data_IF_953022000318
#
_entry.id   IF_953022000318
#
_cell.length_a   1.000
_cell.length_b   1.000
_cell.length_c   1.000
_cell.angle_alpha   90.00
_cell.angle_beta   90.00
_cell.angle_gamma   90.00
#
_symmetry.space_group_name_H-M   'P 1'
#
loop_
_entity.id
_entity.type
_entity.pdbx_description
1 polymer ?
#
# COMPACT_ATOMS: atom_id res chain seq x y z
N UNK A 1 47.78 -10.18 11.80
CA UNK A 1 47.84 -10.06 10.36
C UNK A 1 46.66 -11.19 9.58
N UNK A 2 45.57 -10.99 9.27
CA UNK A 2 44.91 -9.60 8.91
C UNK A 2 43.40 -9.96 8.94
N UNK A 3 42.51 -8.52 9.86
CA UNK A 3 41.31 -8.88 9.32
C UNK A 3 40.79 -8.54 8.22
N UNK A 4 39.67 -9.06 7.75
CA UNK A 4 39.19 -8.68 6.16
C UNK A 4 38.40 -7.77 6.54
N UNK A 5 38.14 -6.67 6.20
CA UNK A 5 37.05 -5.79 6.34
C UNK A 5 36.16 -6.04 5.19
N UNK A 6 35.04 -6.52 4.93
CA UNK A 6 34.22 -6.11 3.38
C UNK A 6 33.79 -4.59 3.50
N UNK A 7 34.36 -3.66 2.12
CA UNK A 7 33.50 -2.35 1.82
C UNK A 7 32.44 -3.13 1.38
N UNK A 8 31.15 -2.65 1.43
CA UNK A 8 30.20 -2.11 0.56
C UNK A 8 29.58 -1.19 1.18
N UNK A 9 29.68 -0.08 0.77
CA UNK A 9 28.92 1.06 0.94
C UNK A 9 28.94 2.26 -0.70
N UNK A 10 29.84 1.67 -1.78
CA UNK A 10 29.49 2.94 -2.82
C UNK A 10 28.23 3.13 -3.73
N UNK A 11 27.70 2.13 -3.78
CA UNK A 11 26.67 1.75 -4.79
C UNK A 11 25.52 1.93 -4.26
N UNK A 12 25.57 2.11 -3.08
CA UNK A 12 24.01 2.92 -2.32
C UNK A 12 23.92 4.45 -2.30
N UNK A 13 24.98 5.18 -1.99
CA UNK A 13 25.62 6.35 -1.90
C UNK A 13 24.92 7.28 -3.14
N UNK A 14 25.26 6.49 -4.47
CA UNK A 14 24.97 7.25 -5.52
C UNK A 14 23.80 7.05 -6.14
N UNK A 15 22.91 5.95 -5.43
CA UNK A 15 21.36 5.64 -5.54
C UNK A 15 20.66 7.07 -5.20
N UNK A 16 21.48 7.28 -3.63
CA UNK A 16 20.19 7.77 -3.09
C UNK A 16 20.81 9.35 -3.81
N UNK A 17 21.68 10.02 -4.01
CA UNK A 17 22.00 11.07 -5.06
C UNK A 17 21.37 11.37 -6.64
N UNK A 18 21.33 10.35 -6.74
CA UNK A 18 20.17 9.74 -8.24
C UNK A 18 18.69 10.11 -8.25
N UNK A 19 17.98 9.67 -6.57
CA UNK A 19 16.84 9.78 -6.48
C UNK A 19 16.60 11.09 -5.98
N UNK A 20 17.59 12.04 -5.28
CA UNK A 20 17.40 13.38 -5.25
C UNK A 20 17.57 13.93 -6.63
N UNK A 21 18.57 13.91 -7.41
CA UNK A 21 18.57 14.54 -8.74
C UNK A 21 17.53 13.87 -9.39
N UNK A 22 16.47 12.83 -9.58
CA UNK A 22 15.44 12.98 -10.23
C UNK A 22 14.38 12.81 -9.81
N UNK A 23 13.90 13.25 -8.31
CA UNK A 23 13.27 14.15 -7.36
C UNK A 23 13.40 15.10 -7.81
N UNK A 24 13.96 16.08 -8.10
CA UNK A 24 14.13 17.43 -8.21
C UNK A 24 14.14 18.00 -9.81
N UNK A 25 14.07 16.70 -10.75
CA UNK A 25 14.00 17.08 -12.26
C UNK A 25 12.62 16.79 -12.46
N UNK A 26 12.04 16.46 -11.85
CA UNK A 26 10.13 15.60 -11.84
C UNK A 26 10.40 14.42 -12.57
N UNK A 27 11.38 13.79 -12.71
CA UNK A 27 11.43 12.56 -13.32
C UNK A 27 11.10 11.27 -12.51
N UNK A 28 11.39 11.16 -11.65
CA UNK A 28 10.60 9.91 -10.31
C UNK A 28 9.33 10.37 -10.54
N UNK A 29 8.33 10.03 -11.10
CA UNK A 29 6.89 10.26 -11.27
C UNK A 29 6.32 9.17 -9.96
N UNK A 30 6.17 9.47 -8.74
CA UNK A 30 5.53 8.97 -7.99
C UNK A 30 4.37 8.80 -8.37
N UNK A 31 3.19 7.76 -7.58
CA UNK A 31 2.35 7.20 -7.85
C UNK A 31 1.27 6.87 -6.45
N UNK A 32 0.29 7.07 -6.13
CA UNK A 32 -0.71 6.16 -4.95
C UNK A 32 -1.42 5.24 -5.22
N UNK A 33 -1.22 4.39 -4.61
CA UNK A 33 -1.63 3.08 -5.34
C UNK A 33 -2.95 2.87 -3.66
N UNK A 34 -3.80 2.04 -3.94
CA UNK A 34 -4.15 0.54 -3.03
C UNK A 34 -4.03 -0.59 -2.96
N UNK A 35 -2.95 -1.00 -2.33
CA UNK A 35 -2.78 -2.47 -2.26
C UNK A 35 -3.45 -3.41 -1.41
N UNK A 36 -3.80 -4.81 -1.73
CA UNK A 36 -4.70 -5.77 -0.99
C UNK A 36 -3.64 -6.98 -0.56
N UNK A 37 -3.94 -6.81 0.37
CA UNK A 37 -2.75 -8.27 1.26
C UNK A 37 -3.20 -9.16 1.70
N UNK A 38 -2.73 -10.20 1.68
CA UNK A 38 -3.27 -11.70 2.66
C UNK A 38 -3.17 -10.95 3.56
N UNK A 39 -4.78 -11.67 3.99
CA UNK A 39 -4.81 -11.45 5.83
C UNK A 39 -5.66 -12.91 6.02
N UNK A 40 -5.60 -13.12 7.21
CA UNK A 40 -6.58 -14.37 8.25
C UNK A 40 -7.50 -13.70 8.34
N UNK A 41 -8.44 -14.75 9.09
CA UNK A 41 -9.29 -14.80 9.77
C UNK A 41 -10.68 -14.28 8.59
N UNK A 42 -12.30 -14.68 8.72
CA UNK A 42 -13.04 -14.84 8.04
C UNK A 42 -13.72 -13.07 8.09
N UNK A 43 -14.00 -12.97 6.70
CA UNK A 43 -14.55 -11.89 6.82
C UNK A 43 -15.89 -11.12 7.11
N UNK A 44 -15.89 -10.12 7.65
CA UNK A 44 -17.26 -9.68 8.44
C UNK A 44 -18.18 -8.56 7.54
N UNK A 45 -16.96 -7.99 6.17
CA UNK A 45 -18.23 -6.97 5.85
C UNK A 45 -18.79 -7.64 4.78
N UNK A 46 -20.06 -6.66 4.32
CA UNK A 46 -20.77 -7.29 3.89
C UNK A 46 -20.53 -8.15 2.08
N UNK A 47 -19.33 -7.09 1.37
CA UNK A 47 -18.89 -7.87 0.30
C UNK A 47 -17.77 -8.60 0.55
N UNK A 48 -17.18 -9.19 1.67
CA UNK A 48 -15.90 -9.32 2.17
C UNK A 48 -14.55 -8.80 1.52
N UNK A 49 -14.60 -7.03 1.52
CA UNK A 49 -13.76 -6.17 1.65
C UNK A 49 -12.77 -6.50 2.63
N UNK A 50 -13.15 -6.59 3.89
CA UNK A 50 -12.00 -7.33 4.92
C UNK A 50 -11.43 -8.49 5.02
N UNK A 51 -11.57 -9.37 4.04
CA UNK A 51 -10.70 -10.77 3.40
C UNK A 51 -9.77 -10.37 3.09
N UNK A 52 -9.24 -9.27 2.84
CA UNK A 52 -8.07 -8.46 2.64
C UNK A 52 -7.40 -7.68 3.60
N UNK A 53 -6.26 -7.56 4.19
CA UNK A 53 -5.74 -6.12 4.47
C UNK A 53 -5.30 -5.42 3.62
N UNK A 54 -6.08 -3.95 3.55
CA UNK A 54 -5.89 -3.01 2.80
C UNK A 54 -4.88 -1.93 2.98
N UNK A 55 -3.63 -1.19 2.42
CA UNK A 55 -3.21 -0.11 2.81
C UNK A 55 -3.04 0.58 1.30
N UNK A 56 -2.78 1.87 1.38
CA UNK A 56 -2.03 2.90 0.63
C UNK A 56 -0.51 2.25 -0.02
N UNK A 57 -0.20 2.65 -0.98
CA UNK A 57 1.57 2.46 -1.34
C UNK A 57 1.40 4.08 -1.83
N UNK A 58 2.48 4.44 -1.16
CA UNK A 58 3.04 5.56 -2.19
C UNK A 58 4.72 5.36 -2.37
N UNK A 59 4.70 5.52 -4.38
CA UNK A 59 6.26 4.35 -4.91
C UNK A 59 6.32 5.10 -6.21
N UNK A 60 7.45 4.70 -6.69
CA UNK A 60 7.78 5.08 -8.30
C UNK A 60 6.48 4.59 -8.64
N UNK A 61 6.63 4.94 -10.27
CA UNK A 61 5.46 4.52 -11.32
C UNK A 61 6.09 3.22 -12.00
N UNK A 62 7.65 3.18 -12.01
CA UNK A 62 8.10 1.80 -12.37
C UNK A 62 8.98 1.40 -11.34
N UNK A 63 8.74 -0.03 -11.43
CA UNK A 63 9.09 -1.06 -10.09
C UNK A 63 10.86 -0.49 -10.25
N UNK A 64 11.75 -0.77 -9.17
CA UNK A 64 13.43 -0.91 -9.72
C UNK A 64 13.48 -2.08 -9.19
N UNK A 65 14.73 -2.11 -10.32
CA UNK A 65 15.18 -3.50 -10.70
C UNK A 65 15.40 -4.00 -9.12
N UNK A 66 15.73 -3.72 -7.73
CA UNK A 66 16.51 -3.96 -6.55
C UNK A 66 15.35 -3.72 -5.41
N UNK A 67 13.99 -4.52 -5.30
CA UNK A 67 13.28 -4.65 -4.41
C UNK A 67 12.36 -3.14 -4.28
N UNK A 68 11.62 -3.71 -3.44
CA UNK A 68 10.46 -2.50 -3.19
C UNK A 68 10.46 -1.00 -2.43
N UNK A 69 10.32 -0.17 -3.19
CA UNK A 69 10.31 1.21 -2.47
C UNK A 69 8.86 1.79 -2.32
N UNK A 70 8.43 1.08 -1.89
CA UNK A 70 6.88 1.96 -1.48
C UNK A 70 6.91 2.08 -0.14
N UNK A 71 6.15 3.19 0.15
CA UNK A 71 5.80 3.25 1.58
C UNK A 71 4.38 2.90 1.96
N UNK A 72 4.45 1.58 2.77
CA UNK A 72 3.00 1.54 3.25
C UNK A 72 2.31 2.26 4.34
N UNK A 73 1.00 3.07 3.87
CA UNK A 73 0.03 3.68 4.61
C UNK A 73 -1.10 2.55 5.14
N UNK A 74 -1.52 2.11 6.55
CA UNK A 74 -1.83 1.65 7.21
C UNK A 74 -2.31 1.65 8.25
N UNK A 75 -3.96 1.50 8.56
CA UNK A 75 -4.17 1.06 9.74
C UNK A 75 -4.09 -0.64 10.04
N UNK A 76 -3.56 -0.86 10.90
CA UNK A 76 -3.85 -2.30 11.79
C UNK A 76 -4.03 -2.03 12.89
N UNK A 77 -4.53 -3.50 13.58
CA UNK A 77 -4.65 -4.43 15.12
C UNK A 77 -3.63 -4.41 15.57
N UNK A 78 -3.24 -4.08 16.81
CA UNK A 78 -2.13 -4.46 17.22
C UNK A 78 -2.37 -4.89 18.62
N UNK A 79 -1.84 -6.08 19.51
CA UNK A 79 -2.19 -6.47 20.81
C UNK A 79 -1.20 -5.29 21.81
N UNK A 80 -2.00 -4.85 22.69
CA UNK A 80 -0.92 -3.71 23.94
C UNK A 80 -1.36 -4.30 24.79
N UNK A 81 -0.68 -4.22 25.84
CA UNK A 81 -0.92 -4.34 27.46
C UNK A 81 -0.78 -3.06 27.96
N UNK A 82 -1.99 -3.03 28.97
CA UNK A 82 -2.54 -1.69 29.17
C UNK A 82 -3.01 -1.57 30.73
N UNK A 83 -3.61 -0.85 31.89
CA UNK A 83 -4.24 -0.58 32.91
C UNK A 83 -3.44 -1.24 33.69
N UNK A 84 -3.92 -1.14 35.02
CA UNK A 84 -3.55 -2.31 36.59
C UNK A 84 -4.80 -2.28 37.21
N UNK A 85 -4.73 -4.14 37.14
CA UNK A 85 -3.61 -4.70 36.96
C UNK A 85 -3.14 -4.69 35.11
N UNK A 86 -2.45 -5.26 34.45
CA UNK A 86 -2.48 -5.08 33.16
C UNK A 86 -3.21 -5.92 32.26
N UNK A 87 -4.08 -5.73 31.34
CA UNK A 87 -4.54 -6.22 30.41
C UNK A 87 -4.15 -6.20 29.33
N UNK A 88 -4.19 -7.46 28.56
CA UNK A 88 -4.08 -7.39 26.74
C UNK A 88 -5.53 -7.17 26.24
N UNK A 89 -5.24 -6.37 25.73
CA UNK A 89 -6.59 -5.83 24.57
C UNK A 89 -5.72 -5.11 22.98
N UNK A 90 -6.80 -5.60 22.10
CA UNK A 90 -6.88 -5.33 20.75
C UNK A 90 -6.54 -3.24 20.92
N UNK A 91 -5.77 -2.42 19.90
CA UNK A 91 -5.83 -1.57 19.77
C UNK A 91 -5.22 -0.91 18.43
N UNK A 92 -6.35 -0.07 17.84
CA UNK A 92 -5.73 0.06 16.79
C UNK A 92 -5.01 0.97 16.30
N UNK A 93 -3.51 1.17 15.78
CA UNK A 93 -2.56 1.75 15.23
C UNK A 93 -2.58 2.89 13.49
N UNK A 94 -2.40 3.48 13.30
CA UNK A 94 -1.67 4.16 12.30
C UNK A 94 0.29 3.64 12.12
N UNK A 95 0.48 3.37 11.51
CA UNK A 95 1.68 2.81 10.53
C UNK A 95 2.26 3.53 9.04
N UNK A 96 2.92 3.85 9.33
CA UNK A 96 3.95 3.66 7.66
C UNK A 96 4.92 2.97 8.35
N UNK A 97 5.14 1.94 7.06
CA UNK A 97 6.54 0.85 7.01
C UNK A 97 6.96 0.59 5.83
N UNK A 98 7.76 -0.27 5.72
CA UNK A 98 8.31 -0.68 4.15
C UNK A 98 7.39 -1.08 3.56
N UNK A 99 6.81 -1.30 2.48
CA UNK A 99 5.93 -2.60 1.90
C UNK A 99 6.04 -4.25 2.28
N UNK A 100 5.52 -4.74 2.17
CA UNK A 100 5.04 -6.26 2.67
C UNK A 100 5.10 -6.90 0.89
N UNK A 101 6.06 -6.72 0.30
CA UNK A 101 5.64 -7.25 -1.21
C UNK A 101 5.53 -8.96 -1.19
N UNK A 102 6.13 -9.78 -0.46
CA UNK A 102 6.13 -10.87 -0.26
C UNK A 102 4.17 -11.25 0.39
N UNK A 103 3.82 -10.52 0.76
CA UNK A 103 2.27 -10.83 0.84
C UNK A 103 0.59 -9.58 -0.20
N UNK A 104 1.67 -8.93 -0.55
CA UNK A 104 0.61 -8.35 -1.81
C UNK A 104 -0.18 -9.43 -3.03
N UNK A 105 -1.05 -9.27 -2.84
CA UNK A 105 -1.81 -9.80 -4.18
C UNK A 105 -2.16 -9.25 -5.60
N UNK A 106 -2.59 -7.70 -4.60
CA UNK A 106 -2.74 -6.97 -6.23
C UNK A 106 -2.39 -5.34 -5.86
N UNK A 107 -2.16 -4.52 -6.64
CA UNK A 107 -2.82 -3.03 -6.33
C UNK A 107 -3.15 -2.40 -7.58
N UNK A 108 -3.51 -1.07 -7.17
CA UNK A 108 -4.29 -0.57 -7.92
C UNK A 108 -3.83 1.09 -8.23
N UNK A 109 -3.54 1.55 -9.79
CA UNK A 109 -3.12 2.81 -9.09
C UNK A 109 -4.62 4.11 -8.89
N UNK A 110 -4.50 4.87 -8.15
CA UNK A 110 -5.75 5.77 -8.05
C UNK A 110 -5.12 7.12 -7.89
N UNK A 111 -3.92 7.46 -7.99
CA UNK A 111 -3.25 8.71 -8.73
C UNK A 111 -2.23 9.21 -8.58
N UNK A 112 -1.84 10.38 -9.42
CA UNK A 112 -0.24 10.87 -9.22
C UNK A 112 -0.14 11.54 -8.44
N UNK A 113 0.80 11.18 -7.24
CA UNK A 113 1.41 12.37 -6.27
C UNK A 113 2.28 13.69 -6.81
N UNK A 114 2.19 14.61 -6.49
CA UNK A 114 3.00 15.70 -5.97
C UNK A 114 3.36 16.40 -5.30
N UNK A 115 3.17 16.00 -3.93
CA UNK A 115 3.02 16.72 -2.38
C UNK A 115 3.12 15.38 -1.56
N UNK A 116 4.67 14.49 -1.33
CA UNK A 116 4.41 13.40 -0.50
C UNK A 116 4.06 13.56 0.92
N UNK A 117 5.01 15.03 1.32
CA UNK A 117 5.48 15.36 2.83
C UNK A 117 3.50 15.41 3.11
N UNK A 118 2.73 16.15 2.33
CA UNK A 118 1.74 16.43 2.31
C UNK A 118 0.35 15.32 2.34
N UNK A 119 0.75 14.05 1.64
CA UNK A 119 0.06 13.17 1.43
C UNK A 119 0.41 12.03 3.22
N UNK A 120 1.11 11.87 3.34
CA UNK A 120 1.36 11.77 4.80
C UNK A 120 0.49 12.23 5.92
N UNK A 121 1.27 13.70 6.37
CA UNK A 121 0.51 14.90 7.00
C UNK A 121 -1.08 14.11 6.78
N UNK A 122 -1.67 14.06 5.65
CA UNK A 122 -3.06 13.77 6.02
C UNK A 122 -3.23 12.86 6.34
N UNK A 123 -2.28 11.41 6.01
CA UNK A 123 -2.77 10.20 6.47
C UNK A 123 -2.96 10.10 8.04
N UNK A 124 -1.60 10.53 8.87
CA UNK A 124 -1.03 10.72 9.45
C UNK A 124 -2.38 11.50 11.03
N UNK A 125 -3.09 12.42 10.16
CA UNK A 125 -4.13 13.09 11.05
C UNK A 125 -5.53 12.26 11.13
N UNK A 126 -5.43 11.08 9.57
CA UNK A 126 -6.63 10.77 10.16
C UNK A 126 -7.19 10.16 11.47
N UNK A 127 -8.48 10.04 11.89
CA UNK A 127 -8.67 9.88 13.28
C UNK A 127 -8.56 7.93 13.04
N UNK A 128 -8.51 7.83 14.35
CA UNK A 128 -8.77 5.95 14.55
C UNK A 128 -10.43 6.00 15.51
N UNK A 129 -11.22 4.99 14.52
CA UNK A 129 -12.36 5.32 15.58
C UNK A 129 -12.27 3.90 16.79
N UNK A 130 -11.52 3.87 17.73
CA UNK A 130 -11.26 2.82 18.79
C UNK A 130 -12.67 2.13 19.24
N UNK A 131 -13.96 3.07 19.43
CA UNK A 131 -15.04 2.71 20.19
C UNK A 131 -15.83 2.00 19.26
N UNK A 132 -15.24 1.78 18.18
CA UNK A 132 -16.52 1.46 16.77
C UNK A 132 -15.78 0.07 16.24
N UNK A 133 -16.94 -0.77 17.07
CA UNK A 133 -16.51 -2.67 16.71
C UNK A 133 -16.42 -2.73 15.23
N UNK A 134 -17.09 -2.05 14.41
CA UNK A 134 -17.26 -2.51 12.81
C UNK A 134 -15.42 -1.65 12.00
N UNK A 135 -15.47 -0.76 13.22
CA UNK A 135 -13.93 -0.48 12.24
C UNK A 135 -13.00 -1.29 11.61
N UNK A 136 -12.02 -0.62 10.96
CA UNK A 136 -11.41 -1.64 10.56
C UNK A 136 -10.11 -1.08 9.18
N UNK A 137 -9.65 -1.23 8.65
CA UNK A 137 -8.51 -0.78 7.68
C UNK A 137 -9.24 -0.38 6.59
N UNK A 138 -10.21 -0.64 5.97
CA UNK A 138 -11.02 -0.45 4.83
C UNK A 138 -12.16 0.77 4.90
N UNK A 139 -12.39 1.03 5.99
CA UNK A 139 -13.26 2.26 6.91
C UNK A 139 -11.82 3.04 6.67
N UNK A 140 -10.69 2.91 7.70
CA UNK A 140 -9.67 4.03 7.62
C UNK A 140 -9.57 4.69 6.27
N UNK A 141 -8.80 3.72 5.30
CA UNK A 141 -8.65 3.92 3.74
C UNK A 141 -9.83 4.71 3.17
N UNK A 142 -11.17 4.67 3.20
CA UNK A 142 -12.20 5.48 3.05
C UNK A 142 -12.00 6.81 3.48
N UNK A 143 -11.43 7.26 4.80
CA UNK A 143 -11.76 8.40 5.47
C UNK A 143 -10.58 9.14 5.04
N UNK A 144 -9.43 8.38 4.35
CA UNK A 144 -7.98 8.90 4.22
C UNK A 144 -8.34 9.00 2.76
N UNK A 145 -8.61 8.39 2.29
CA UNK A 145 -9.10 8.86 0.46
C UNK A 145 -9.88 9.93 0.46
N UNK A 146 -11.28 10.28 1.16
CA UNK A 146 -12.25 10.97 1.40
C UNK A 146 -11.09 12.97 1.54
N UNK A 147 -9.99 12.27 2.65
CA UNK A 147 -9.01 13.77 2.72
C UNK A 147 -8.27 13.96 1.93
N UNK A 148 -8.07 13.21 0.63
CA UNK A 148 -6.81 13.52 0.58
C UNK A 148 -7.24 14.01 -0.72
N UNK A 149 -9.00 13.69 -1.21
CA UNK A 149 -9.79 14.67 -2.51
C UNK A 149 -10.02 15.82 -1.87
N UNK A 150 -10.33 16.03 -0.32
CA UNK A 150 -10.66 17.40 -0.10
C UNK A 150 -9.64 18.46 -0.12
N UNK A 151 -8.24 17.30 0.27
CA UNK A 151 -7.61 18.54 0.39
C UNK A 151 -6.72 19.38 -0.85
N UNK A 152 -6.94 18.02 -2.28
CA UNK A 152 -6.49 18.94 -3.67
C UNK A 152 -5.15 18.78 -3.74
N UNK A 153 -4.36 18.94 -3.05
CA UNK A 153 -3.06 19.53 -3.65
C UNK A 153 -1.79 18.24 -3.38
N UNK A 154 -2.18 16.95 -2.78
CA UNK A 154 -1.20 16.03 -2.43
C UNK A 154 -1.53 15.69 -3.90
N UNK A 155 -2.33 15.37 -4.37
CA UNK A 155 -2.26 14.42 -6.38
C UNK A 155 -2.46 15.27 -7.45
N UNK A 156 -1.54 15.60 -8.58
CA UNK A 156 -1.84 16.15 -9.23
C UNK A 156 -3.13 15.45 -10.29
N UNK A 157 -3.34 14.82 -9.74
CA UNK A 157 -4.63 13.54 -10.79
C UNK A 157 -5.08 12.31 -9.65
N UNK A 158 -6.17 12.44 -9.60
CA UNK A 158 -6.77 11.22 -8.62
C UNK A 158 -7.98 10.38 -9.21
N UNK A 159 -8.39 9.23 -8.93
CA UNK A 159 -9.42 8.71 -9.11
C UNK A 159 -10.99 9.64 -8.38
N UNK A 160 -11.89 9.83 -8.57
CA UNK A 160 -12.90 10.79 -7.74
C UNK A 160 -13.41 10.68 -6.78
N UNK A 161 -13.48 9.03 -6.29
CA UNK A 161 -14.16 8.64 -5.25
C UNK A 161 -13.78 7.58 -5.04
N UNK A 162 -13.86 6.98 -3.57
CA UNK A 162 -13.44 5.91 -3.04
C UNK A 162 -14.82 4.58 -3.21
N UNK A 163 -15.36 4.84 -3.76
CA UNK A 163 -16.18 3.93 -4.22
C UNK A 163 -15.84 3.01 -5.09
N UNK A 164 -15.70 3.33 -6.07
CA UNK A 164 -14.99 3.36 -7.35
C UNK A 164 -14.10 2.90 -7.30
N UNK A 165 -12.86 3.17 -5.97
CA UNK A 165 -11.59 2.70 -6.06
C UNK A 165 -11.78 1.39 -5.42
N UNK A 166 -12.73 1.29 -4.30
CA UNK A 166 -13.16 -0.01 -3.73
C UNK A 166 -13.82 -1.02 -4.21
N UNK A 167 -14.68 -0.40 -5.41
CA UNK A 167 -14.97 -1.90 -6.74
C UNK A 167 -14.18 -2.10 -7.11
N UNK A 168 -13.45 -1.68 -7.67
CA UNK A 168 -12.41 -1.83 -9.15
C UNK A 168 -10.95 -2.82 -8.08
N UNK A 169 -10.86 -2.21 -6.86
CA UNK A 169 -9.88 -3.31 -6.13
C UNK A 169 -10.37 -4.51 -6.25
N UNK A 170 -11.64 -4.86 -5.64
CA UNK A 170 -12.34 -6.02 -5.23
C UNK A 170 -12.50 -6.62 -6.70
N UNK A 171 -13.10 -6.47 -7.93
CA UNK A 171 -13.19 -6.90 -9.07
C UNK A 171 -11.92 -7.57 -9.49
N UNK A 172 -10.82 -6.54 -9.63
CA UNK A 172 -9.63 -6.81 -9.91
C UNK A 172 -8.68 -8.31 -9.08
N UNK A 173 -8.60 -8.03 -8.15
CA UNK A 173 -8.56 -9.19 -7.42
C UNK A 173 -9.54 -10.81 -7.27
N UNK A 174 -10.66 -10.19 -7.51
CA UNK A 174 -11.34 -11.49 -7.98
C UNK A 174 -11.55 -11.91 -9.27
N UNK A 175 -10.85 -11.38 -10.62
CA UNK A 175 -10.77 -11.72 -11.50
C UNK A 175 -9.09 -12.60 -11.62
N UNK A 176 -8.01 -12.10 -10.50
CA UNK A 176 -6.86 -12.43 -10.36
C UNK A 176 -6.71 -14.32 -9.59
N UNK A 177 -8.17 -14.12 -8.88
CA UNK A 177 -8.47 -15.14 -7.84
C UNK A 177 -8.80 -16.21 -8.86
N UNK A 178 -9.71 -15.58 -9.65
CA UNK A 178 -10.14 -16.36 -10.98
C UNK A 178 -9.13 -17.20 -11.63
N UNK A 179 -8.50 -16.39 -12.07
CA UNK A 179 -7.29 -16.86 -13.16
C UNK A 179 -6.03 -17.91 -12.34
N UNK A 180 -6.66 -18.08 -11.05
CA UNK A 180 -5.27 -18.93 -10.36
C UNK A 180 -4.21 -18.84 -9.74
N UNK A 181 -3.92 -17.39 -9.73
CA UNK A 181 -2.85 -16.69 -9.86
C UNK A 181 -1.95 -16.58 -8.52
N UNK A 182 -2.92 -16.79 -7.27
CA UNK A 182 -2.66 -16.89 -5.74
C UNK A 182 -2.45 -18.29 -5.16
N UNK A 183 -3.29 -19.82 -6.06
CA UNK A 183 -2.87 -20.92 -5.18
C UNK A 183 -2.75 -21.77 -6.16
N UNK A 184 -1.47 -21.69 -7.03
CA UNK A 184 -0.81 -22.49 -7.51
C UNK A 184 -1.49 -23.34 -8.53
N UNK A 185 -2.69 -22.81 -8.83
CA UNK A 185 -3.14 -24.15 -9.50
C UNK A 185 -2.95 -24.35 -10.99
N UNK A 186 -2.62 -22.92 -11.69
CA UNK A 186 -2.29 -22.71 -13.32
C UNK A 186 -0.70 -23.13 -13.12
N UNK A 187 0.01 -23.59 -13.87
CA UNK A 187 0.99 -23.78 -13.94
C UNK A 187 2.21 -22.98 -14.55
N UNK A 188 1.19 -22.32 -15.61
CA UNK A 188 1.61 -21.22 -16.19
C UNK A 188 2.29 -20.07 -15.72
N UNK A 189 1.75 -20.04 -14.46
CA UNK A 189 1.54 -18.56 -13.69
C UNK A 189 2.76 -18.38 -12.59
N UNK A 190 3.85 -18.23 -12.47
CA UNK A 190 4.29 -18.23 -11.64
C UNK A 190 4.44 -16.83 -10.57
N UNK A 191 4.23 -17.16 -9.68
CA UNK A 191 4.04 -16.17 -8.65
C UNK A 191 5.27 -15.20 -8.17
N UNK A 192 5.05 -13.82 -8.52
CA UNK A 192 6.10 -13.15 -8.51
C UNK A 192 6.39 -11.95 -7.53
N UNK A 193 6.64 -12.34 -6.33
CA UNK A 193 6.29 -11.20 -5.19
C UNK A 193 6.80 -9.22 -5.78
N UNK A 194 7.91 -9.69 -6.56
CA UNK A 194 8.33 -8.23 -6.99
C UNK A 194 7.32 -7.99 -8.39
N UNK A 195 6.73 -8.65 -8.46
CA UNK A 195 5.60 -8.18 -10.12
C UNK A 195 3.69 -8.32 -9.53
N UNK A 196 3.90 -7.51 -8.17
CA UNK A 196 2.06 -8.01 -8.02
C UNK A 196 1.28 -7.41 -9.37
N UNK A 197 0.27 -7.77 -9.30
CA UNK A 197 -0.94 -7.51 -10.74
C UNK A 197 -0.98 -6.26 -10.24
N UNK A 198 -1.11 -5.58 -11.26
CA UNK A 198 -0.90 -3.81 -11.19
C UNK A 198 -2.76 -3.22 -12.27
N UNK A 199 -2.99 -2.71 -11.83
CA UNK A 199 -4.24 -2.03 -12.76
C UNK A 199 -3.65 -0.72 -12.31
N UNK A 200 -4.10 0.01 -13.24
CA UNK A 200 -4.11 1.90 -13.46
C UNK A 200 -5.44 2.08 -13.46
N UNK A 201 -5.86 2.61 -12.52
CA UNK A 201 -7.40 3.19 -12.42
C UNK A 201 -7.47 4.61 -13.77
N UNK A 202 -6.50 5.41 -13.77
CA UNK A 202 -6.36 6.94 -14.61
C UNK A 202 -6.26 6.60 -16.08
N UNK A 203 -5.90 5.44 -16.30
CA UNK A 203 -5.44 4.85 -18.04
C UNK A 203 -6.68 4.01 -17.89
N UNK A 204 -7.02 3.37 -17.47
CA UNK A 204 -8.21 2.15 -17.22
C UNK A 204 -7.50 0.97 -17.51
N UNK A 205 -6.29 0.20 -17.38
CA UNK A 205 -5.66 -0.46 -18.03
C UNK A 205 -5.15 -1.48 -16.91
N UNK A 206 -4.61 -2.78 -17.71
CA UNK A 206 -3.36 -3.51 -16.90
C UNK A 206 -2.24 -3.44 -17.30
N UNK A 207 -1.51 -2.99 -16.18
CA UNK A 207 -0.12 -2.66 -16.59
C UNK A 207 0.92 -3.66 -16.18
N UNK A 208 0.55 -4.32 -15.44
CA UNK A 208 1.35 -6.10 -14.93
C UNK A 208 0.23 -7.12 -14.78
N UNK A 209 0.30 -8.11 -15.30
CA UNK A 209 -0.66 -9.19 -15.20
C UNK A 209 -0.73 -10.01 -13.98
#
# INVERSE_FOLDING_TARGET
MCSTTNQFPEQASDLVVVNKINHFLGREKERLYVGLYVRGGAPKMPQGEDEYHWAFLAGPKQHPKSGSRHIMYHAKERLVKSGNPPQVRPEWQYVNDSDRAAMLLVRIVVGKITDRDRLEQIFRHVPLRIDDPDWNCVLWMQDAYQRVLDDGQALASSVKDWESVRCKAMWYVGVKKAAHRFDGKDSDIVLDPMKPATWDMLEDEETAP
#
